data_IF_352381276475
#
_entry.id   IF_352381276475
#
_cell.length_a   1.000
_cell.length_b   1.000
_cell.length_c   1.000
_cell.angle_alpha   90.00
_cell.angle_beta   90.00
_cell.angle_gamma   90.00
#
_symmetry.space_group_name_H-M   'P 1'
#
loop_
_entity.id
_entity.type
_entity.pdbx_description
1 polymer ?
#
# COMPACT_ATOMS: atom_id res chain seq x y z
N UNK A 1 -35.63 5.94 2.66
CA UNK A 1 -35.17 7.61 3.57
C UNK A 1 -33.80 7.09 3.06
N UNK A 2 -32.92 8.37 2.19
CA UNK A 2 -31.94 8.17 1.64
C UNK A 2 -31.18 9.01 3.11
N UNK A 3 -29.87 8.53 3.78
CA UNK A 3 -28.88 9.38 4.94
C UNK A 3 -27.68 9.68 3.69
N UNK A 4 -27.85 10.85 3.79
CA UNK A 4 -26.85 11.18 2.96
C UNK A 4 -25.94 11.50 4.18
N UNK A 5 -24.51 10.94 4.42
CA UNK A 5 -23.80 11.47 4.84
C UNK A 5 -23.51 12.58 4.31
N UNK A 6 -23.09 13.44 5.04
CA UNK A 6 -21.86 15.04 4.72
C UNK A 6 -20.63 14.50 3.54
N UNK A 7 -20.96 14.74 2.94
CA UNK A 7 -19.92 14.19 1.70
C UNK A 7 -18.44 15.26 1.91
N UNK A 8 -17.66 13.98 2.75
CA UNK A 8 -16.41 14.49 3.32
C UNK A 8 -15.90 14.80 1.91
N UNK A 9 -15.38 16.63 1.98
CA UNK A 9 -14.40 17.05 0.44
C UNK A 9 -13.59 15.93 0.73
N UNK A 10 -13.50 15.28 -0.39
CA UNK A 10 -12.30 14.22 -0.83
C UNK A 10 -11.49 14.47 -1.55
N UNK A 11 -9.96 14.86 -1.88
CA UNK A 11 -8.83 14.90 -2.23
C UNK A 11 -9.23 14.22 -3.80
N UNK A 12 -9.01 14.59 -4.82
CA UNK A 12 -9.52 14.09 -6.27
C UNK A 12 -8.78 12.70 -6.80
N UNK A 13 -7.64 12.61 -5.88
CA UNK A 13 -5.96 11.87 -6.35
C UNK A 13 -6.05 11.16 -4.80
N UNK A 14 -5.28 10.01 -5.04
CA UNK A 14 -4.70 8.72 -4.11
C UNK A 14 -3.59 8.63 -4.48
N UNK A 15 -2.11 9.81 -4.02
CA UNK A 15 -0.88 9.75 -4.70
C UNK A 15 0.18 9.09 -4.11
N UNK A 16 0.10 9.18 -2.71
CA UNK A 16 0.97 9.25 -1.87
C UNK A 16 0.40 8.67 -0.55
N UNK A 17 -0.83 9.59 -0.12
CA UNK A 17 -1.67 8.71 1.08
C UNK A 17 -1.74 9.83 2.34
N UNK A 18 -1.00 10.80 1.86
CA UNK A 18 -1.09 11.94 2.61
C UNK A 18 -2.15 12.97 2.22
N UNK A 19 -2.62 12.60 1.20
CA UNK A 19 -3.78 13.52 0.63
C UNK A 19 -5.37 13.40 1.52
N UNK A 20 -5.26 12.07 2.12
CA UNK A 20 -6.44 11.79 3.32
C UNK A 20 -6.32 11.85 4.53
N UNK A 21 -6.78 12.30 5.28
CA UNK A 21 -6.79 12.88 6.86
C UNK A 21 -7.42 11.42 7.32
N UNK A 22 -6.91 11.53 8.62
CA UNK A 22 -7.31 10.60 10.05
C UNK A 22 -8.97 9.92 9.73
N UNK A 23 -9.74 11.01 9.20
CA UNK A 23 -11.21 10.56 9.28
C UNK A 23 -11.06 9.69 7.95
N UNK A 24 -10.91 10.55 6.52
CA UNK A 24 -10.99 10.14 5.64
C UNK A 24 -10.66 8.45 5.44
N UNK A 25 -9.61 8.12 6.12
CA UNK A 25 -8.84 6.65 6.06
C UNK A 25 -10.00 6.13 7.13
N UNK A 26 -10.28 6.37 8.16
CA UNK A 26 -11.28 5.64 9.31
C UNK A 26 -12.72 5.43 8.13
N UNK A 27 -13.38 6.21 7.32
CA UNK A 27 -14.51 6.14 6.42
C UNK A 27 -14.10 5.21 5.52
N UNK A 28 -12.78 5.34 4.92
CA UNK A 28 -12.29 4.14 3.90
C UNK A 28 -12.29 2.26 4.64
N UNK A 29 -11.77 2.77 5.58
CA UNK A 29 -11.72 1.29 6.51
C UNK A 29 -13.70 0.90 6.54
N UNK A 30 -14.48 1.96 7.10
CA UNK A 30 -15.43 1.44 7.25
C UNK A 30 -16.15 0.83 6.06
N UNK A 31 -15.79 1.53 5.52
CA UNK A 31 -16.29 1.53 3.42
C UNK A 31 -16.22 -0.01 3.20
N UNK A 32 -14.74 -0.40 3.74
CA UNK A 32 -14.16 -1.42 3.25
C UNK A 32 -15.06 -2.87 3.85
N UNK A 33 -15.26 -2.17 5.16
CA UNK A 33 -15.82 -3.69 6.22
C UNK A 33 -17.14 -3.64 5.48
N UNK A 34 -17.59 -2.78 5.04
CA UNK A 34 -19.56 -3.21 4.73
C UNK A 34 -18.73 -3.84 3.40
N UNK A 35 -18.01 -3.24 2.14
CA UNK A 35 -18.24 -3.88 1.18
C UNK A 35 -18.11 -5.36 1.08
N UNK A 36 -17.27 -5.60 2.38
CA UNK A 36 -16.59 -6.85 2.58
C UNK A 36 -17.76 -7.72 3.14
N UNK A 37 -18.30 -7.58 3.91
CA UNK A 37 -19.29 -7.99 4.57
C UNK A 37 -20.85 -7.92 4.17
N UNK A 38 -21.12 -7.20 2.80
CA UNK A 38 -22.32 -6.78 2.05
C UNK A 38 -22.17 -6.82 0.45
N UNK A 39 -21.22 -7.24 -0.35
CA UNK A 39 -20.95 -7.38 -1.69
C UNK A 39 -22.11 -6.97 -2.36
N UNK A 40 -23.25 -7.43 -2.39
CA UNK A 40 -24.53 -7.49 -3.47
C UNK A 40 -25.03 -6.38 -2.85
N UNK A 41 -24.60 -5.20 -1.88
CA UNK A 41 -25.55 -3.88 -1.95
C UNK A 41 -24.74 -2.81 -3.30
N UNK A 42 -23.60 -3.42 -3.60
CA UNK A 42 -22.28 -2.62 -4.07
C UNK A 42 -21.85 -2.52 -5.27
N UNK A 43 -22.97 -4.05 -5.64
CA UNK A 43 -23.08 -4.54 -7.38
C UNK A 43 -23.29 -3.63 -8.32
N UNK A 44 -24.17 -2.66 -8.03
CA UNK A 44 -24.18 -1.53 -9.84
C UNK A 44 -23.49 0.01 -8.78
N UNK A 45 -22.86 0.26 -7.77
CA UNK A 45 -22.24 1.20 -6.95
C UNK A 45 -21.30 1.92 -8.09
N UNK A 46 -21.08 1.47 -9.12
CA UNK A 46 -19.92 1.67 -9.97
C UNK A 46 -20.46 1.55 -11.51
N UNK A 47 -22.23 1.20 -11.69
CA UNK A 47 -22.30 1.16 -13.08
C UNK A 47 -22.73 2.13 -14.06
N UNK A 48 -22.09 1.89 -15.45
CA UNK A 48 -21.18 2.92 -16.18
C UNK A 48 -20.03 3.71 -16.12
N UNK A 49 -19.26 3.31 -15.00
CA UNK A 49 -18.51 4.07 -14.76
C UNK A 49 -17.14 2.81 -15.16
N UNK A 50 -15.70 3.65 -16.58
CA UNK A 50 -14.36 3.21 -16.74
C UNK A 50 -13.38 3.68 -16.49
N UNK A 51 -12.56 2.57 -15.80
CA UNK A 51 -11.52 2.90 -15.16
C UNK A 51 -10.04 2.27 -16.16
N UNK A 52 -9.13 3.20 -16.31
CA UNK A 52 -7.95 2.85 -17.13
C UNK A 52 -6.66 2.42 -15.79
N UNK A 53 -6.90 1.42 -16.76
CA UNK A 53 -5.52 0.45 -15.66
C UNK A 53 -4.28 0.51 -16.32
N UNK A 54 -3.24 1.85 -16.07
CA UNK A 54 -2.10 1.94 -16.45
C UNK A 54 -0.80 1.42 -16.29
N UNK A 55 0.02 0.52 -16.45
CA UNK A 55 1.16 -0.30 -15.86
C UNK A 55 2.02 -0.76 -16.88
N UNK A 56 3.25 -0.19 -16.25
CA UNK A 56 4.52 -0.08 -16.78
C UNK A 56 5.20 -1.21 -15.96
N UNK A 57 4.71 -2.18 -15.03
CA UNK A 57 5.48 -3.00 -14.90
C UNK A 57 4.52 -4.35 -14.05
N UNK A 58 4.79 -5.62 -14.49
CA UNK A 58 4.00 -6.43 -14.04
C UNK A 58 3.36 -6.49 -12.93
N UNK A 59 2.48 -7.03 -12.76
CA UNK A 59 1.48 -7.13 -11.52
C UNK A 59 0.53 -8.34 -11.37
N UNK A 60 0.47 -9.04 -10.83
CA UNK A 60 -0.81 -10.61 -10.67
C UNK A 60 -1.78 -9.90 -9.87
N UNK A 61 -1.21 -9.36 -8.36
CA UNK A 61 -2.45 -8.96 -7.25
C UNK A 61 -2.97 -7.45 -7.88
N UNK A 62 -1.85 -6.48 -7.64
CA UNK A 62 -2.49 -4.76 -8.18
C UNK A 62 -4.03 -5.06 -9.12
N UNK A 63 -3.17 -6.00 -10.47
CA UNK A 63 -3.57 -5.53 -11.87
C UNK A 63 -5.49 -6.96 -11.03
N UNK A 64 -5.57 -8.03 -11.07
CA UNK A 64 -6.53 -8.75 -10.79
C UNK A 64 -7.04 -8.06 -9.51
N UNK A 65 -6.61 -7.43 -8.47
CA UNK A 65 -7.80 -6.85 -7.50
C UNK A 65 -8.55 -5.49 -7.79
N UNK A 66 -7.42 -4.48 -8.50
CA UNK A 66 -8.21 -3.70 -9.10
C UNK A 66 -9.56 -3.78 -10.23
N UNK A 67 -8.88 -4.75 -10.81
CA UNK A 67 -9.92 -5.35 -12.39
C UNK A 67 -11.28 -6.37 -11.63
N UNK A 68 -11.15 -7.12 -10.88
CA UNK A 68 -12.07 -7.50 -10.13
C UNK A 68 -13.23 -6.71 -9.56
N UNK A 69 -12.24 -5.62 -8.40
CA UNK A 69 -12.80 -4.53 -7.52
C UNK A 69 -13.96 -4.35 -8.53
N UNK A 70 -13.11 -3.20 -9.52
CA UNK A 70 -14.61 -2.26 -10.56
C UNK A 70 -15.60 -3.40 -11.48
N UNK A 71 -14.90 -4.43 -11.39
CA UNK A 71 -16.36 -5.04 -12.48
C UNK A 71 -17.32 -5.61 -11.05
N UNK A 72 -16.90 -6.14 -10.02
CA UNK A 72 -17.97 -6.15 -9.23
C UNK A 72 -18.93 -4.80 -8.80
N UNK A 73 -18.03 -4.38 -8.53
CA UNK A 73 -19.09 -2.81 -8.54
C UNK A 73 -20.06 -2.16 -9.95
N UNK A 74 -19.99 -3.08 -10.63
CA UNK A 74 -21.05 -2.65 -11.98
C UNK A 74 -20.40 -2.38 -12.95
N UNK A 75 -19.25 -1.64 -12.65
CA UNK A 75 -18.13 -1.00 -13.81
C UNK A 75 -17.59 -1.60 -14.19
N UNK A 76 -16.48 -1.24 -15.38
CA UNK A 76 -15.36 -1.68 -16.36
C UNK A 76 -13.84 -0.87 -16.18
N UNK A 77 -13.05 -2.54 -16.68
CA UNK A 77 -11.92 -1.72 -16.59
C UNK A 77 -11.24 -1.56 -18.01
N UNK A 78 -10.40 -0.92 -18.23
CA UNK A 78 -9.13 -1.46 -19.58
C UNK A 78 -7.67 -1.24 -19.32
N UNK A 79 -7.11 -1.87 -19.31
CA UNK A 79 -5.80 -2.39 -19.30
C UNK A 79 -5.25 -1.80 -20.35
N UNK A 80 -4.12 -0.92 -20.09
CA UNK A 80 -3.25 -0.02 -20.82
C UNK A 80 -1.73 -0.56 -20.58
N UNK A 81 -1.31 -1.84 -20.82
CA UNK A 81 0.26 -2.79 -20.80
C UNK A 81 1.18 -1.26 -21.20
N UNK A 82 1.71 -1.26 -20.44
CA UNK A 82 3.06 -0.51 -21.18
C UNK A 82 4.56 -0.88 -20.83
N UNK A 83 4.60 -2.53 -20.81
CA UNK A 83 5.49 -2.88 -20.50
C UNK A 83 6.44 -3.24 -21.50
N UNK A 84 6.18 -2.95 -22.51
CA UNK A 84 6.94 -2.73 -24.10
C UNK A 84 7.55 -1.22 -24.01
N UNK A 85 6.71 0.07 -23.76
CA UNK A 85 6.98 1.28 -23.88
C UNK A 85 6.58 2.26 -22.62
N UNK A 86 7.68 2.75 -21.76
CA UNK A 86 7.56 3.47 -20.63
C UNK A 86 6.25 4.53 -21.02
N UNK A 87 5.86 5.63 -19.81
CA UNK A 87 4.50 6.46 -20.25
C UNK A 87 5.60 7.73 -20.31
N UNK A 88 5.42 8.12 -21.16
CA UNK A 88 6.19 8.98 -21.96
C UNK A 88 6.52 9.15 -22.97
N UNK A 89 6.91 8.05 -23.21
CA UNK A 89 8.07 7.67 -24.37
C UNK A 89 7.60 8.09 -26.02
N UNK A 90 6.41 7.72 -26.24
CA UNK A 90 5.79 7.89 -27.33
C UNK A 90 5.09 8.81 -27.80
N UNK A 91 4.38 9.91 -26.44
CA UNK A 91 3.71 10.58 -26.69
C UNK A 91 3.73 11.53 -25.07
N UNK A 92 3.45 12.91 -25.08
CA UNK A 92 3.91 13.50 -23.30
C UNK A 92 3.12 12.74 -22.16
N UNK A 93 3.16 12.44 -21.17
CA UNK A 93 2.19 12.17 -19.93
C UNK A 93 1.16 13.45 -19.89
N UNK A 94 1.22 14.18 -19.89
CA UNK A 94 0.22 15.34 -20.16
C UNK A 94 -0.99 15.24 -20.64
N UNK A 95 -0.35 14.61 -22.12
CA UNK A 95 -1.79 14.44 -23.56
C UNK A 95 -1.89 12.77 -23.48
N UNK A 96 -1.36 11.77 -22.37
CA UNK A 96 -1.71 10.87 -21.91
C UNK A 96 -2.98 11.03 -20.80
N UNK A 97 -2.50 11.81 -19.67
CA UNK A 97 -3.64 12.48 -18.66
C UNK A 97 -5.04 12.90 -19.46
N UNK A 98 -4.72 13.68 -20.43
CA UNK A 98 -5.98 14.41 -21.00
C UNK A 98 -7.07 13.97 -21.68
N UNK A 99 -6.45 12.77 -22.18
CA UNK A 99 -6.86 12.01 -23.31
C UNK A 99 -7.41 10.85 -22.85
N UNK A 100 -6.93 10.43 -21.83
CA UNK A 100 -7.63 9.38 -20.96
C UNK A 100 -9.13 10.20 -20.16
N UNK A 101 -8.65 11.26 -19.61
CA UNK A 101 -9.83 11.82 -18.57
C UNK A 101 -10.89 12.24 -19.87
N UNK A 102 -11.03 12.21 -20.75
CA UNK A 102 -12.22 12.23 -21.44
C UNK A 102 -12.91 11.20 -22.02
N UNK A 103 -12.40 9.90 -21.83
CA UNK A 103 -13.11 8.31 -22.27
C UNK A 103 -13.14 7.96 -20.78
N UNK A 104 -12.57 8.27 -19.48
CA UNK A 104 -12.90 7.06 -18.72
C UNK A 104 -13.20 7.61 -17.20
N UNK A 105 -13.55 7.69 -16.34
CA UNK A 105 -13.65 7.97 -14.82
C UNK A 105 -12.87 8.22 -13.95
N UNK A 106 -12.09 7.16 -14.19
CA UNK A 106 -10.84 7.37 -13.11
C UNK A 106 -9.41 6.63 -13.82
N UNK A 107 -8.09 7.13 -13.71
CA UNK A 107 -7.11 6.58 -13.91
C UNK A 107 -6.44 5.94 -12.68
N UNK A 108 -6.09 4.19 -12.65
CA UNK A 108 -5.19 3.75 -11.78
C UNK A 108 -3.63 3.22 -12.45
N UNK A 109 -2.67 3.75 -11.62
CA UNK A 109 -1.40 3.97 -12.70
C UNK A 109 0.00 2.89 -11.55
N UNK A 110 0.36 2.17 -12.40
CA UNK A 110 1.59 1.51 -11.44
C UNK A 110 2.68 1.78 -12.26
N UNK A 111 3.88 2.76 -12.20
CA UNK A 111 4.82 3.00 -12.77
C UNK A 111 6.15 3.60 -12.17
N UNK A 112 7.27 3.91 -12.46
CA UNK A 112 8.07 3.76 -12.23
C UNK A 112 8.70 4.84 -11.63
N UNK A 113 8.41 5.75 -11.98
CA UNK A 113 9.07 6.94 -11.26
C UNK A 113 7.69 7.85 -10.37
N UNK A 114 7.61 8.08 -9.13
CA UNK A 114 6.47 9.53 -8.80
C UNK A 114 6.55 10.21 -9.50
N UNK A 115 7.20 10.94 -10.20
CA UNK A 115 6.93 12.03 -10.99
C UNK A 115 6.28 12.37 -12.43
N UNK A 116 6.34 10.40 -12.87
CA UNK A 116 5.21 10.38 -13.71
C UNK A 116 4.05 10.37 -13.15
N UNK A 117 3.72 9.82 -12.68
CA UNK A 117 2.09 9.78 -11.84
C UNK A 117 1.83 11.22 -11.56
N UNK A 118 3.03 11.86 -10.76
CA UNK A 118 2.40 13.46 -10.15
C UNK A 118 2.45 14.49 -11.51
N UNK A 119 2.52 14.23 -12.39
CA UNK A 119 2.78 14.82 -13.86
C UNK A 119 1.16 14.15 -14.64
N UNK A 120 0.98 13.04 -14.49
CA UNK A 120 -0.37 12.27 -14.73
C UNK A 120 -1.60 13.32 -13.94
N UNK A 121 -1.52 13.23 -12.52
CA UNK A 121 -2.00 13.76 -12.09
C UNK A 121 -2.52 14.98 -12.10
N UNK A 122 -1.58 15.98 -12.46
CA UNK A 122 -1.28 17.22 -12.66
C UNK A 122 -2.10 17.79 -13.87
N UNK A 123 -2.34 16.89 -14.77
CA UNK A 123 -3.20 17.20 -16.10
C UNK A 123 -4.15 15.89 -16.51
N UNK A 124 -4.64 15.30 -15.17
CA UNK A 124 -5.94 14.92 -15.27
C UNK A 124 -7.06 15.31 -14.80
N UNK A 125 -8.57 15.48 -15.52
CA UNK A 125 -9.74 15.90 -15.04
C UNK A 125 -10.38 15.01 -14.01
N UNK A 126 -9.68 13.62 -13.77
CA UNK A 126 -10.59 12.17 -13.40
C UNK A 126 -9.46 11.83 -12.47
N UNK A 127 -10.11 11.14 -11.40
CA UNK A 127 -9.14 10.79 -10.46
C UNK A 127 -7.86 10.25 -10.76
N UNK A 128 -6.71 10.22 -10.14
CA UNK A 128 -5.51 9.10 -10.32
C UNK A 128 -5.65 8.56 -9.20
N UNK A 129 -5.16 7.07 -9.10
CA UNK A 129 -4.65 6.18 -7.95
C UNK A 129 -3.58 5.72 -8.30
N UNK A 130 -2.37 5.79 -7.26
CA UNK A 130 -1.23 4.70 -7.53
C UNK A 130 -1.45 3.96 -7.03
N UNK A 131 -1.12 2.87 -7.86
CA UNK A 131 -1.10 1.76 -7.42
C UNK A 131 0.03 0.85 -7.17
N UNK A 132 0.88 1.87 -7.26
CA UNK A 132 2.81 1.52 -7.35
C UNK A 132 3.39 2.54 -8.05
N UNK A 133 4.26 3.36 -7.13
CA UNK A 133 5.21 3.50 -7.78
C UNK A 133 7.07 3.15 -7.18
N UNK A 134 8.29 4.15 -7.57
CA UNK A 134 9.34 3.75 -6.71
C UNK A 134 9.84 4.29 -5.41
N UNK A 135 8.71 5.37 -4.95
CA UNK A 135 8.24 6.10 -3.50
C UNK A 135 7.28 5.67 -2.80
N UNK A 136 6.23 5.55 -3.27
CA UNK A 136 5.14 4.73 -2.13
C UNK A 136 4.15 4.09 -3.35
N UNK A 137 3.70 2.99 -2.17
CA UNK A 137 2.60 2.19 -2.35
C UNK A 137 1.24 2.26 -1.46
N UNK A 138 0.37 3.67 -1.79
CA UNK A 138 -0.46 3.68 -0.73
C UNK A 138 -1.69 2.58 -0.69
N UNK A 139 -1.79 1.85 -1.83
CA UNK A 139 -3.09 1.14 -1.86
C UNK A 139 -2.71 -0.44 -0.94
N UNK A 140 -1.61 -0.55 -1.25
CA UNK A 140 -0.76 -1.63 -0.21
C UNK A 140 -0.89 -1.24 1.15
N UNK A 141 -0.27 -0.11 1.93
CA UNK A 141 -0.02 0.08 2.93
C UNK A 141 -1.72 0.59 3.86
N UNK A 142 -2.76 1.03 3.20
CA UNK A 142 -4.35 0.95 3.80
C UNK A 142 -4.86 -0.13 4.17
N UNK A 143 -4.37 -1.63 3.01
CA UNK A 143 -4.76 -2.35 3.14
C UNK A 143 -4.15 -3.25 4.71
N UNK A 144 -2.91 -3.55 4.76
CA UNK A 144 -1.99 -3.59 5.29
C UNK A 144 -2.65 -2.73 6.81
N UNK A 145 -3.03 -1.71 7.04
CA UNK A 145 -3.45 -1.43 8.18
C UNK A 145 -4.91 -1.41 9.02
N UNK A 146 -5.45 -1.44 7.10
CA UNK A 146 -7.04 -2.61 7.59
C UNK A 146 -7.00 -3.99 8.41
N UNK A 147 -5.63 -4.64 7.48
CA UNK A 147 -5.50 -6.28 8.30
C UNK A 147 -5.68 -6.10 9.49
N UNK A 148 -4.63 -5.13 9.87
CA UNK A 148 -4.56 -5.24 11.05
C UNK A 148 -5.58 -4.23 12.27
N UNK A 149 -6.21 -3.63 11.87
CA UNK A 149 -7.48 -2.88 12.41
C UNK A 149 -8.75 -4.95 12.45
N UNK A 150 -9.25 -5.38 11.53
CA UNK A 150 -9.84 -6.44 11.42
C UNK A 150 -8.90 -7.07 12.64
N UNK A 151 -7.56 -7.38 13.16
CA UNK A 151 -7.04 -8.78 13.50
C UNK A 151 -6.87 -8.13 15.19
N UNK A 152 -7.00 -6.56 15.34
CA UNK A 152 -6.78 -6.16 16.61
C UNK A 152 -8.13 -5.34 17.07
N UNK A 153 -9.12 -5.15 16.46
CA UNK A 153 -9.91 -3.90 16.30
C UNK A 153 -9.67 -2.51 16.66
N UNK A 154 -8.74 -2.16 16.64
CA UNK A 154 -8.12 -0.93 16.70
C UNK A 154 -6.41 -0.53 16.00
N UNK A 155 -6.53 0.36 15.45
CA UNK A 155 -4.84 0.65 14.61
C UNK A 155 -4.19 1.59 15.62
N UNK A 156 -4.48 1.77 16.23
CA UNK A 156 -3.92 3.37 17.20
C UNK A 156 -3.10 2.92 18.31
N UNK A 157 -2.36 3.08 18.78
CA UNK A 157 -1.16 2.22 19.11
C UNK A 157 -0.75 1.16 19.12
N UNK A 158 -0.73 0.38 17.95
CA UNK A 158 -0.87 -0.99 17.81
C UNK A 158 1.13 -0.44 16.88
N UNK A 159 1.95 -1.20 17.73
CA UNK A 159 3.46 -1.19 17.50
C UNK A 159 3.48 -2.29 15.97
N UNK A 160 4.00 -1.89 15.06
CA UNK A 160 4.41 -2.27 13.45
C UNK A 160 5.83 -2.55 13.44
N UNK A 161 6.83 -3.75 13.21
CA UNK A 161 8.30 -3.34 13.10
C UNK A 161 7.98 -4.15 11.35
N UNK A 162 8.85 -3.41 10.29
CA UNK A 162 9.33 -3.22 9.80
C UNK A 162 10.35 -3.42 9.37
N UNK A 163 11.37 -4.74 9.16
CA UNK A 163 12.59 -5.35 8.64
C UNK A 163 13.14 -5.45 7.54
N UNK A 164 13.91 -4.63 6.41
CA UNK A 164 14.18 -4.91 5.58
C UNK A 164 14.72 -3.10 4.95
N UNK A 165 14.58 -3.12 3.60
CA UNK A 165 14.69 -2.28 2.74
C UNK A 165 13.83 -0.92 3.18
N UNK A 166 14.27 0.61 3.02
CA UNK A 166 13.77 1.14 3.26
C UNK A 166 13.36 1.80 2.15
N UNK A 167 11.95 1.00 1.66
CA UNK A 167 11.75 1.08 0.25
C UNK A 167 10.75 2.03 0.54
N UNK A 168 9.48 1.71 -1.26
CA UNK A 168 8.18 2.16 -1.10
C UNK A 168 7.41 1.95 -0.38
N UNK A 169 7.36 0.38 0.52
CA UNK A 169 6.69 0.23 1.23
C UNK A 169 6.86 0.22 2.50
N UNK A 170 8.02 0.94 2.45
CA UNK A 170 8.17 0.97 4.24
C UNK A 170 7.96 2.52 4.19
N UNK A 171 8.00 3.67 2.91
CA UNK A 171 7.88 5.02 2.84
C UNK A 171 6.17 5.04 3.32
N UNK A 172 5.70 4.20 3.02
CA UNK A 172 3.65 4.19 3.04
C UNK A 172 3.46 3.48 4.09
N UNK A 173 4.27 2.58 4.56
CA UNK A 173 3.54 2.32 5.87
C UNK A 173 3.79 3.64 6.99
N UNK A 174 5.12 4.24 6.94
CA UNK A 174 5.24 5.16 7.58
C UNK A 174 4.52 6.49 7.62
N UNK A 175 3.73 7.02 6.62
CA UNK A 175 2.45 7.42 6.73
C UNK A 175 1.61 6.75 6.68
N UNK A 176 0.99 6.03 6.29
CA UNK A 176 -0.21 5.13 6.78
C UNK A 176 -0.22 4.95 7.96
N UNK A 177 0.86 4.34 9.10
CA UNK A 177 1.25 4.57 10.23
C UNK A 177 0.45 5.75 11.19
N UNK A 178 1.51 6.73 11.07
CA UNK A 178 1.32 8.33 11.53
C UNK A 178 0.15 8.67 11.19
N UNK A 179 -0.27 8.78 10.04
CA UNK A 179 -2.49 8.82 10.20
C UNK A 179 -2.99 7.95 10.99
N UNK A 180 -2.67 6.59 10.93
CA UNK A 180 -3.68 5.66 12.21
C UNK A 180 -3.24 5.96 13.44
N UNK A 181 -2.57 6.86 14.17
CA UNK A 181 -1.78 6.53 15.39
C UNK A 181 -1.16 5.51 16.08
N UNK A 182 -0.48 4.46 14.55
CA UNK A 182 0.16 3.74 15.41
C UNK A 182 1.96 3.80 15.58
N UNK A 183 2.60 3.07 16.20
CA UNK A 183 3.95 2.84 16.48
C UNK A 183 4.80 2.01 15.55
N UNK A 184 5.37 2.83 14.57
CA UNK A 184 6.13 1.87 13.37
C UNK A 184 7.59 2.48 13.46
N UNK A 185 7.89 1.01 14.05
CA UNK A 185 9.59 0.53 14.39
C UNK A 185 10.29 0.26 12.78
N UNK A 186 11.52 0.21 12.54
CA UNK A 186 11.83 0.17 11.10
C UNK A 186 13.43 -0.09 11.34
N UNK A 187 13.53 -1.57 11.18
CA UNK A 187 15.28 -1.85 11.48
C UNK A 187 15.29 -2.01 9.69
N UNK A 188 16.60 -1.28 9.49
CA UNK A 188 17.34 -1.35 7.65
C UNK A 188 19.03 -1.25 7.77
N UNK A 189 19.87 -2.28 6.95
CA UNK A 189 21.11 -1.66 6.88
C UNK A 189 21.25 -0.64 6.84
N UNK A 190 22.73 0.05 7.09
CA UNK A 190 23.40 0.89 6.62
C UNK A 190 23.20 1.53 5.25
N UNK A 191 23.45 2.24 4.60
CA UNK A 191 23.08 2.60 3.54
C UNK A 191 21.34 2.38 2.64
N UNK A 192 21.00 1.69 3.54
CA UNK A 192 19.86 1.33 2.83
C UNK A 192 18.34 1.89 3.83
N UNK A 193 18.66 2.82 4.43
CA UNK A 193 17.79 3.99 5.12
C UNK A 193 16.44 4.63 4.29
N UNK A 194 15.23 4.15 4.71
CA UNK A 194 14.33 5.11 3.87
C UNK A 194 14.77 6.47 3.98
N UNK A 195 13.68 7.28 3.32
CA UNK A 195 14.40 9.21 2.53
C UNK A 195 14.32 9.74 3.45
N UNK A 196 15.17 10.01 4.06
CA UNK A 196 14.79 11.69 5.48
C UNK A 196 14.29 12.15 5.75
N UNK A 197 13.67 12.76 4.29
CA UNK A 197 12.41 13.84 4.02
C UNK A 197 11.27 12.67 4.33
N UNK A 198 11.04 11.99 4.02
CA UNK A 198 9.53 10.99 4.13
C UNK A 198 9.53 10.90 5.75
N UNK A 199 10.67 10.66 6.37
CA UNK A 199 11.00 10.15 7.88
C UNK A 199 10.24 11.35 8.92
N UNK A 200 10.99 12.32 8.21
CA UNK A 200 11.07 13.93 9.37
C UNK A 200 9.42 13.89 8.78
N UNK A 201 8.93 14.02 7.32
CA UNK A 201 7.60 14.16 7.44
C UNK A 201 6.34 13.01 8.43
N UNK A 202 7.08 11.90 8.13
CA UNK A 202 5.44 10.90 8.85
C UNK A 202 5.79 11.03 10.24
N UNK A 203 7.66 11.86 10.90
CA UNK A 203 7.35 11.92 12.59
C UNK A 203 6.10 13.15 12.79
N UNK A 204 6.60 14.45 12.14
CA UNK A 204 5.75 15.34 12.18
C UNK A 204 3.94 14.53 12.33
N UNK A 205 3.58 14.15 11.14
CA UNK A 205 2.45 14.01 11.43
C UNK A 205 2.17 12.97 12.22
N UNK A 206 2.98 11.43 12.87
CA UNK A 206 2.63 11.24 13.66
C UNK A 206 2.31 11.29 15.20
N UNK A 207 2.94 12.54 15.42
CA UNK A 207 3.03 13.72 16.82
C UNK A 207 1.42 14.00 16.86
N UNK A 208 0.69 13.82 15.73
CA UNK A 208 -0.38 14.73 15.68
C UNK A 208 -2.03 13.53 16.28
N UNK A 209 -1.05 11.99 16.43
CA UNK A 209 -2.24 11.16 16.34
C UNK A 209 -1.78 10.03 17.42
N UNK A 210 -0.78 10.62 18.65
CA UNK A 210 0.28 9.91 19.67
C UNK A 210 0.82 8.92 19.28
N UNK A 211 1.23 8.68 17.45
CA UNK A 211 1.84 7.61 16.78
C UNK A 211 3.52 8.51 16.94
N UNK A 212 4.34 7.15 16.50
CA UNK A 212 5.84 7.24 16.61
C UNK A 212 6.44 6.87 15.22
N UNK A 213 7.70 7.03 15.05
CA UNK A 213 7.93 7.00 13.88
C UNK A 213 9.46 6.70 14.28
N UNK A 214 10.37 5.29 14.27
CA UNK A 214 11.47 4.87 14.97
C UNK A 214 12.27 4.34 13.80
N UNK A 215 13.34 4.63 14.12
CA UNK A 215 14.47 4.10 13.10
C UNK A 215 15.47 3.02 14.05
N UNK A 216 16.13 2.04 13.53
CA UNK A 216 17.11 0.88 14.60
C UNK A 216 18.06 0.77 13.15
N UNK A 217 19.30 -0.01 13.76
CA UNK A 217 19.95 -0.70 13.39
C UNK A 217 20.14 -2.07 12.96
N UNK A 218 19.68 -2.67 14.87
CA UNK A 218 19.34 -4.49 15.13
C UNK A 218 17.82 -4.15 14.74
N UNK A 219 17.65 -5.60 13.81
CA UNK A 219 15.94 -5.77 13.76
C UNK A 219 15.58 -6.40 15.06
N UNK A 220 16.22 -7.17 16.11
CA UNK A 220 15.82 -7.21 17.61
C UNK A 220 15.44 -6.19 17.98
N UNK A 221 16.29 -4.97 18.22
CA UNK A 221 15.81 -3.58 19.00
C UNK A 221 13.81 -3.26 18.11
N UNK A 222 14.13 -3.43 16.78
CA UNK A 222 12.80 -3.03 16.02
C UNK A 222 11.43 -3.81 16.66
N UNK A 223 11.81 -5.04 16.60
CA UNK A 223 10.86 -6.31 16.83
C UNK A 223 10.54 -6.50 18.10
N UNK A 224 11.41 -5.70 19.17
CA UNK A 224 10.59 -6.22 20.51
C UNK A 224 9.51 -6.03 20.76
N UNK A 225 9.05 -6.30 21.34
CA UNK A 225 7.34 -6.53 21.71
C UNK A 225 6.49 -5.97 20.60
N UNK A 226 6.83 -5.80 19.27
CA UNK A 226 6.13 -5.29 17.98
C UNK A 226 4.63 -6.64 18.13
N UNK A 227 3.57 -5.92 18.18
CA UNK A 227 2.50 -6.81 17.83
C UNK A 227 2.02 -7.63 16.32
N UNK A 228 2.73 -6.37 15.67
CA UNK A 228 2.80 -7.03 13.84
C UNK A 228 4.05 -6.77 13.07
N UNK A 229 4.61 -7.77 12.67
CA UNK A 229 5.97 -7.77 12.12
C UNK A 229 5.44 -8.19 10.22
N UNK A 230 6.41 -7.11 9.63
CA UNK A 230 6.79 -6.97 8.10
C UNK A 230 7.81 -6.69 7.73
N UNK A 231 8.49 -7.30 6.76
CA UNK A 231 9.09 -7.44 5.77
C UNK A 231 8.43 -7.51 4.57
N UNK A 232 9.50 -7.26 3.55
CA UNK A 232 9.32 -7.04 1.85
C UNK A 232 10.83 -7.28 1.51
N UNK A 233 10.48 -7.51 -0.17
CA UNK A 233 12.04 -8.46 -0.99
C UNK A 233 12.94 -7.23 -0.80
N UNK A 234 14.06 -7.72 -0.89
CA UNK A 234 15.48 -7.08 -0.66
C UNK A 234 15.75 -6.16 -1.99
N UNK A 235 15.50 -7.31 -3.02
CA UNK A 235 15.54 -6.55 -4.21
C UNK A 235 14.14 -6.24 -4.69
N UNK A 236 13.93 -4.61 -4.96
CA UNK A 236 12.35 -4.49 -5.27
C UNK A 236 12.92 -4.65 -6.92
N UNK A 237 11.75 -4.77 -7.74
CA UNK A 237 11.84 -4.50 -8.77
C UNK A 237 12.41 -3.27 -9.83
N UNK A 238 13.40 -3.91 -10.24
CA UNK A 238 14.46 -2.88 -11.21
C UNK A 238 15.84 -2.88 -10.71
N UNK A 239 15.76 -3.70 -9.70
CA UNK A 239 17.20 -3.79 -8.67
C UNK A 239 17.64 -5.13 -8.88
N UNK A 240 17.14 -5.71 -9.73
CA UNK A 240 17.66 -7.68 -10.10
C UNK A 240 18.98 -7.88 -10.08
N UNK A 241 19.68 -7.17 -10.93
CA UNK A 241 21.47 -6.85 -10.85
C UNK A 241 22.30 -6.49 -9.21
N UNK A 242 21.68 -6.26 -8.73
CA UNK A 242 21.95 -6.08 -6.96
C UNK A 242 21.47 -7.38 -6.27
N UNK A 243 20.71 -8.10 -6.20
CA UNK A 243 20.04 -9.05 -5.52
C UNK A 243 21.18 -10.21 -4.79
N UNK A 244 22.09 -10.65 -5.37
CA UNK A 244 23.32 -11.45 -4.80
C UNK A 244 24.04 -10.13 -3.80
N UNK A 245 24.09 -8.72 -4.33
CA UNK A 245 25.10 -8.48 -3.06
C UNK A 245 24.11 -7.93 -1.79
N UNK A 246 22.55 -7.15 -2.58
CA UNK A 246 22.07 -7.53 -1.22
C UNK A 246 21.59 -8.65 -0.50
N UNK A 247 21.30 -9.54 -0.60
CA UNK A 247 21.42 -10.79 -0.16
C UNK A 247 22.49 -11.12 0.78
N UNK A 248 23.34 -10.91 0.59
CA UNK A 248 24.32 -10.41 1.90
C UNK A 248 24.51 -9.25 2.81
N UNK A 249 24.07 -8.42 2.73
CA UNK A 249 23.88 -6.79 4.02
C UNK A 249 22.67 -7.41 4.35
N UNK A 250 21.60 -7.85 3.61
CA UNK A 250 20.24 -8.46 4.62
C UNK A 250 20.14 -9.46 5.08
N UNK A 251 20.85 -10.53 4.80
CA UNK A 251 21.37 -11.80 5.85
C UNK A 251 20.45 -11.27 7.23
N UNK A 252 21.17 -10.74 8.06
CA UNK A 252 21.21 -10.71 9.23
C UNK A 252 19.75 -9.87 9.73
N UNK A 253 18.98 -9.57 8.38
CA UNK A 253 17.80 -8.67 8.74
C UNK A 253 16.38 -9.79 8.05
N UNK A 254 16.76 -11.04 8.30
CA UNK A 254 15.79 -11.90 6.97
C UNK A 254 14.81 -12.28 9.09
N UNK A 255 13.59 -12.39 8.52
CA UNK A 255 12.52 -12.50 9.23
C UNK A 255 12.41 -14.05 9.53
N UNK A 256 12.78 -14.97 10.70
CA UNK A 256 12.94 -16.10 10.91
C UNK A 256 11.97 -16.44 12.75
N UNK A 257 12.23 -17.84 12.87
CA UNK A 257 11.59 -18.02 13.67
C UNK A 257 12.42 -17.10 15.08
N UNK A 258 13.35 -17.31 15.55
CA UNK A 258 14.39 -16.55 16.53
C UNK A 258 13.71 -15.19 16.42
N UNK A 259 13.77 -14.48 15.82
CA UNK A 259 13.75 -13.00 15.50
C UNK A 259 12.11 -12.83 16.35
N UNK A 260 11.39 -13.65 15.27
CA UNK A 260 9.60 -14.13 15.59
C UNK A 260 9.60 -14.03 17.11
N UNK A 261 10.61 -14.73 17.66
CA UNK A 261 10.27 -14.76 19.14
C UNK A 261 10.51 -13.29 20.33
N UNK A 262 11.09 -12.45 19.55
CA UNK A 262 11.22 -11.10 20.47
C UNK A 262 9.73 -10.73 20.30
N UNK A 263 9.44 -10.57 19.26
CA UNK A 263 7.97 -9.64 19.44
C UNK A 263 6.93 -10.49 20.29
N UNK A 264 5.69 -9.66 20.30
CA UNK A 264 4.90 -10.33 21.17
C UNK A 264 3.86 -11.39 21.15
N UNK A 265 3.79 -12.22 22.33
CA UNK A 265 3.09 -13.41 22.36
C UNK A 265 2.23 -13.65 20.79
N UNK A 266 1.25 -13.20 20.50
CA UNK A 266 0.35 -12.65 19.96
C UNK A 266 0.75 -12.13 18.54
N UNK A 267 1.93 -11.46 18.25
CA UNK A 267 2.41 -11.55 17.12
C UNK A 267 1.85 -11.63 15.82
N UNK A 268 1.09 -11.08 14.81
CA UNK A 268 1.32 -11.38 13.35
C UNK A 268 2.69 -10.90 12.46
N UNK A 269 2.33 -11.80 11.32
CA UNK A 269 3.64 -11.74 10.63
C UNK A 269 2.29 -11.53 9.31
N UNK A 270 3.05 -10.10 8.43
CA UNK A 270 2.79 -9.45 6.97
C UNK A 270 3.76 -9.62 6.04
N UNK A 271 3.64 -9.91 4.86
CA UNK A 271 4.23 -9.63 3.68
C UNK A 271 3.55 -8.75 2.71
N UNK A 272 3.69 -8.02 1.13
CA UNK A 272 2.89 -7.64 0.46
C UNK A 272 3.24 -8.67 -0.59
N UNK A 273 3.80 -9.64 -0.47
CA UNK A 273 4.24 -10.51 -1.88
C UNK A 273 4.32 -10.15 -2.95
N UNK A 274 5.24 -11.00 -3.87
CA UNK A 274 5.77 -11.76 -3.57
C UNK A 274 6.97 -11.99 -2.51
N UNK A 275 7.00 -13.00 -1.95
CA UNK A 275 7.90 -13.48 -0.52
C UNK A 275 8.71 -14.42 -1.16
N UNK A 276 10.36 -13.82 -1.12
CA UNK A 276 11.93 -14.85 -1.94
C UNK A 276 11.64 -15.68 -0.54
N UNK A 277 11.14 -16.98 -0.45
CA UNK A 277 11.42 -17.85 1.23
C UNK A 277 12.80 -17.90 0.74
N UNK A 278 13.31 -18.26 2.20
CA UNK A 278 14.81 -18.43 2.37
C UNK A 278 15.98 -17.12 2.27
N UNK A 279 15.14 -15.98 1.81
CA UNK A 279 16.01 -15.02 1.59
C UNK A 279 15.30 -13.81 3.19
N UNK A 280 14.36 -12.79 2.44
CA UNK A 280 13.61 -12.31 3.67
C UNK A 280 12.52 -13.00 5.22
N UNK A 281 12.26 -13.97 4.45
CA UNK A 281 11.45 -14.49 5.56
C UNK A 281 11.53 -16.41 5.30
N UNK A 282 11.79 -16.42 6.23
CA UNK A 282 11.88 -18.13 6.44
C UNK A 282 10.27 -18.59 5.75
N UNK A 283 10.10 -20.42 5.54
CA UNK A 283 9.50 -21.07 5.28
C UNK A 283 8.18 -21.25 6.41
N UNK A 284 9.36 -21.63 7.87
CA UNK A 284 8.76 -21.33 8.87
C UNK A 284 7.68 -20.38 9.17
N UNK A 285 8.04 -18.91 8.62
CA UNK A 285 7.28 -18.12 9.35
C UNK A 285 6.06 -17.70 8.69
N UNK A 286 6.25 -18.12 7.39
CA UNK A 286 5.34 -18.13 6.13
C UNK A 286 4.08 -18.76 6.27
N UNK A 287 4.40 -20.39 7.09
CA UNK A 287 3.43 -20.91 6.76
C UNK A 287 2.94 -21.25 8.41
N UNK A 288 2.97 -19.90 9.38
CA UNK A 288 3.02 -20.15 10.97
C UNK A 288 1.22 -19.55 11.07
N UNK A 289 0.87 -19.96 12.04
CA UNK A 289 -0.39 -19.44 12.55
C UNK A 289 -0.38 -18.16 12.61
N UNK A 290 0.82 -17.22 12.73
CA UNK A 290 1.09 -15.87 13.11
C UNK A 290 1.28 -15.79 11.54
N UNK A 291 1.38 -16.13 10.69
CA UNK A 291 1.61 -15.42 8.90
C UNK A 291 0.01 -15.46 9.14
N UNK A 292 -0.33 -13.89 8.50
CA UNK A 292 -2.00 -13.57 7.68
C UNK A 292 -1.62 -12.93 6.27
N UNK A 293 -0.69 -12.85 6.02
CA UNK A 293 -0.29 -12.87 4.26
C UNK A 293 -1.36 -12.91 3.32
N UNK A 294 -2.38 -13.41 3.82
CA UNK A 294 -3.32 -13.77 2.74
C UNK A 294 -4.75 -13.25 3.39
N UNK A 295 -4.75 -12.94 4.37
CA UNK A 295 -5.75 -11.96 4.67
C UNK A 295 -5.53 -11.07 4.13
N UNK A 296 -4.15 -10.54 4.46
CA UNK A 296 -3.75 -9.18 4.01
C UNK A 296 -3.97 -9.27 2.45
N UNK A 297 -3.59 -9.89 1.35
CA UNK A 297 -3.95 -9.90 0.17
C UNK A 297 -5.13 -10.33 -0.43
N UNK A 298 -6.19 -10.26 0.57
CA UNK A 298 -7.54 -10.89 0.50
C UNK A 298 -8.20 -8.71 0.40
N UNK A 299 -7.74 -8.51 1.93
CA UNK A 299 -8.14 -7.34 1.93
C UNK A 299 -7.56 -5.65 1.39
N UNK A 300 -6.71 -6.15 0.34
CA UNK A 300 -6.21 -5.26 -1.08
C UNK A 300 -7.37 -5.53 -1.63
N UNK A 301 -8.56 -6.16 -2.27
CA UNK A 301 -9.28 -6.22 -2.75
C UNK A 301 -10.76 -5.44 -2.48
N UNK A 302 -10.91 -5.59 -1.02
CA UNK A 302 -12.12 -4.71 -0.23
C UNK A 302 -11.56 -3.34 -0.28
N UNK A 303 -9.81 -3.13 0.43
CA UNK A 303 -9.88 -1.96 0.35
C UNK A 303 -9.77 -0.82 -0.81
N UNK A 304 -9.54 -1.57 -2.37
CA UNK A 304 -9.08 -0.97 -3.46
C UNK A 304 -10.57 -0.43 -4.05
N UNK A 305 -11.60 -1.55 -3.06
CA UNK A 305 -12.88 -1.33 -3.81
C UNK A 305 -13.58 0.01 -2.84
N UNK A 306 -13.34 0.11 -1.76
CA UNK A 306 -13.48 1.17 -0.50
C UNK A 306 -13.01 2.58 -1.65
N UNK A 307 -11.77 2.33 -2.10
CA UNK A 307 -11.07 3.82 -3.06
C UNK A 307 -11.75 3.84 -4.02
N UNK A 308 -12.17 3.19 -5.01
CA UNK A 308 -12.40 2.96 -6.20
C UNK A 308 -14.22 3.85 -6.06
N UNK A 309 -15.23 3.45 -4.62
CA UNK A 309 -16.26 3.80 -4.63
C UNK A 309 -15.91 5.37 -3.87
N UNK A 310 -14.91 5.76 -3.00
CA UNK A 310 -14.79 7.11 -2.71
C UNK A 310 -14.70 8.13 -3.72
N UNK A 311 -14.30 8.03 -4.47
CA UNK A 311 -13.26 8.37 -5.80
C UNK A 311 -14.22 8.52 -7.07
N UNK A 312 -15.06 7.42 -7.34
CA UNK A 312 -15.76 7.46 -8.65
C UNK A 312 -17.24 7.70 -8.33
N UNK A 313 -17.84 7.39 -7.05
CA UNK A 313 -19.06 7.26 -7.21
C UNK A 313 -19.48 9.01 -7.48
#
# INVERSE_FOLDING_TARGET
MNAHAPALSLASDLLIGTEWNAAQVRELFRLATDVKAHPDRYKKALAGRFLAMVFEKPSLRTRVTFEVGIVSLGGSAILLDHANARLGERESIADVARSLSRWVHGIVARVFAQDALDTLAAHATVPVINALSDLYHPCQTFADFFTLEEKFGSTPGVRLAYIGDGNNVCHSLMIAGSRMGAHVRIATPAGYEPDAKIVEAARRDAASTQGTIELFRAPEDAICGAQAVYTDVWASMGQESEAEARAAIFAPYQVNAALMSHAAPDAVFLHCLPAHRGLEVTDEVMESPRSIVFDQAENRLHVQKAILLMLLS
#
